data_IF_904187300655
#
_entry.id   IF_904187300655
#
_cell.length_a   1.000
_cell.length_b   1.000
_cell.length_c   1.000
_cell.angle_alpha   90.00
_cell.angle_beta   90.00
_cell.angle_gamma   90.00
#
_symmetry.space_group_name_H-M   'P 1'
#
loop_
_entity.id
_entity.type
_entity.pdbx_description
1 polymer ?
#
# COMPACT_ATOMS: atom_id res chain seq x y z
N UNK A 1 -16.89 -0.67 10.43
CA UNK A 1 -15.47 -0.30 9.51
C UNK A 1 -15.17 -1.73 9.71
N UNK A 2 -14.23 -1.45 8.40
CA UNK A 2 -13.41 -3.34 7.84
C UNK A 2 -12.12 -1.93 7.42
N UNK A 3 -11.20 -2.78 7.80
CA UNK A 3 -9.47 -2.67 7.47
C UNK A 3 -8.50 -3.39 6.62
N UNK A 4 -7.85 -3.03 6.08
CA UNK A 4 -6.82 -4.50 5.27
C UNK A 4 -5.37 -2.87 5.18
N UNK A 5 -4.29 -3.39 4.84
CA UNK A 5 -3.38 -2.97 5.09
C UNK A 5 -1.90 -4.28 3.68
N UNK A 6 -0.99 -3.36 2.96
CA UNK A 6 -0.77 -3.60 1.63
C UNK A 6 0.46 -2.94 2.19
N UNK A 7 1.46 -4.30 2.39
CA UNK A 7 2.86 -4.17 2.18
C UNK A 7 3.28 -3.74 1.08
N UNK A 8 3.87 -2.47 0.31
CA UNK A 8 4.02 -2.59 -0.53
C UNK A 8 6.02 -2.71 -1.33
N UNK A 9 5.74 -3.00 -0.79
CA UNK A 9 7.71 -4.19 -0.91
C UNK A 9 7.40 -5.22 -0.78
N UNK A 10 6.94 -6.08 0.18
CA UNK A 10 7.15 -7.63 0.60
C UNK A 10 5.61 -7.84 -0.74
N UNK A 11 4.79 -6.67 -1.50
CA UNK A 11 3.56 -7.60 -1.72
C UNK A 11 2.54 -8.01 -1.05
N UNK A 12 2.52 -8.04 -0.10
CA UNK A 12 1.70 -9.01 1.26
C UNK A 12 0.30 -8.14 1.27
N UNK A 13 -0.89 -8.90 1.36
CA UNK A 13 -2.06 -8.21 2.26
C UNK A 13 -2.35 -8.58 2.92
N UNK A 14 -2.89 -8.07 3.82
CA UNK A 14 -3.38 -8.29 5.50
C UNK A 14 -5.00 -7.63 5.89
N UNK A 15 -5.45 -8.33 6.00
CA UNK A 15 -7.39 -7.45 6.18
C UNK A 15 -7.76 -8.06 7.85
N UNK A 16 -8.56 -6.93 8.40
CA UNK A 16 -9.12 -6.87 9.42
C UNK A 16 -10.45 -6.21 9.69
N UNK A 17 -11.14 -6.91 10.77
CA UNK A 17 -12.85 -6.80 10.33
C UNK A 17 -13.72 -8.00 9.97
N UNK A 18 -15.14 -7.53 10.43
CA UNK A 18 -16.07 -8.85 10.24
C UNK A 18 -16.26 -8.53 8.17
N UNK A 19 -16.43 -9.98 7.70
CA UNK A 19 -16.58 -10.26 6.06
C UNK A 19 -15.58 -11.05 5.87
N UNK A 20 -16.00 -11.73 4.64
CA UNK A 20 -14.96 -12.56 3.12
C UNK A 20 -14.52 -10.79 2.67
N UNK A 21 -13.25 -11.09 2.76
CA UNK A 21 -12.55 -10.12 1.87
C UNK A 21 -11.91 -10.99 0.75
N UNK A 22 -12.16 -10.63 -0.95
CA UNK A 22 -11.77 -11.19 -1.81
C UNK A 22 -10.35 -10.25 -2.15
N UNK A 23 -9.50 -10.94 -2.09
CA UNK A 23 -7.87 -10.47 -2.32
C UNK A 23 -7.42 -11.37 -3.41
N UNK A 24 -6.78 -10.17 -4.24
CA UNK A 24 -5.78 -10.86 -5.19
C UNK A 24 -4.52 -9.89 -5.45
N UNK A 25 -3.68 -10.81 -5.55
CA UNK A 25 -1.75 -10.17 -6.29
C UNK A 25 -1.68 -10.19 -7.22
N UNK A 26 -1.14 -9.50 -7.97
CA UNK A 26 -1.66 -9.91 -9.43
C UNK A 26 0.39 -10.27 -9.52
N UNK A 27 0.89 -11.11 -10.14
CA UNK A 27 2.36 -11.54 -10.78
C UNK A 27 2.84 -10.75 -11.44
N UNK A 28 2.31 -8.91 -11.34
CA UNK A 28 3.21 -8.25 -12.60
C UNK A 28 4.35 -8.44 -13.17
N UNK A 29 5.46 -7.72 -13.60
CA UNK A 29 6.87 -8.05 -13.37
C UNK A 29 7.60 -6.54 -12.27
N UNK A 30 6.50 -6.21 -12.18
CA UNK A 30 7.40 -5.31 -10.52
C UNK A 30 6.98 -5.97 -9.57
N UNK A 31 5.71 -6.50 -9.35
CA UNK A 31 5.08 -7.19 -8.19
C UNK A 31 6.64 -8.77 -7.60
N UNK A 32 6.81 -9.12 -9.05
CA UNK A 32 8.18 -10.44 -8.77
C UNK A 32 9.09 -9.14 -8.79
N UNK A 33 9.96 -8.67 -9.53
CA UNK A 33 10.96 -7.75 -8.70
C UNK A 33 11.04 -7.17 -7.69
N UNK A 34 10.16 -7.10 -6.92
CA UNK A 34 9.71 -6.43 -5.53
C UNK A 34 9.85 -7.40 -4.38
N UNK A 35 9.40 -8.85 -4.77
CA UNK A 35 9.50 -9.91 -4.06
C UNK A 35 11.03 -10.57 -3.85
N UNK A 36 11.40 -10.88 -5.29
CA UNK A 36 13.19 -11.41 -5.42
C UNK A 36 14.12 -10.72 -4.94
N UNK A 37 14.26 -9.09 -5.48
CA UNK A 37 15.28 -8.88 -5.31
C UNK A 37 15.40 -8.25 -3.76
N UNK A 38 16.92 -8.20 -2.84
CA UNK A 38 16.97 -8.04 -1.56
C UNK A 38 17.54 -7.23 -1.16
N UNK A 39 17.98 -6.25 -2.31
CA UNK A 39 18.49 -4.46 -1.42
C UNK A 39 17.56 -3.57 -2.55
N UNK A 40 16.96 -2.70 -2.47
CA UNK A 40 16.14 -1.88 -3.43
C UNK A 40 16.71 -0.29 -2.83
N UNK A 41 16.65 0.78 -3.68
CA UNK A 41 16.53 1.76 -3.92
C UNK A 41 16.16 2.80 -4.80
N UNK A 42 15.74 4.47 -4.48
CA UNK A 42 15.01 5.19 -5.51
C UNK A 42 13.78 5.04 -5.45
N UNK A 43 13.13 5.52 -6.27
CA UNK A 43 11.54 5.79 -6.16
C UNK A 43 10.94 5.34 -6.55
N UNK A 44 9.72 4.85 -5.89
CA UNK A 44 8.29 4.22 -6.67
C UNK A 44 7.21 4.87 -6.60
N UNK A 45 6.57 4.89 -7.70
CA UNK A 45 5.14 5.69 -7.50
C UNK A 45 4.05 4.75 -7.30
N UNK A 46 3.14 4.78 -6.44
CA UNK A 46 1.58 4.34 -6.53
C UNK A 46 0.21 5.27 -7.02
N UNK A 47 -0.37 4.32 -7.36
CA UNK A 47 -2.01 5.04 -7.62
C UNK A 47 -2.81 4.27 -6.97
N UNK A 48 -4.05 4.95 -6.14
CA UNK A 48 -4.83 3.73 -5.72
C UNK A 48 -5.77 4.40 -6.57
N UNK A 49 -6.59 3.45 -6.57
CA UNK A 49 -7.79 3.29 -7.09
C UNK A 49 -9.30 3.29 -6.88
N UNK A 50 -10.17 3.91 -6.14
CA UNK A 50 -11.29 3.18 -5.71
C UNK A 50 -12.46 3.33 -6.21
N UNK A 51 -13.37 2.19 -6.68
CA UNK A 51 -14.90 2.23 -6.66
C UNK A 51 -15.70 1.35 -6.19
N UNK A 52 -16.70 2.00 -5.82
CA UNK A 52 -17.84 2.11 -4.63
C UNK A 52 -19.18 1.76 -5.20
N UNK A 53 -19.98 1.46 -4.60
CA UNK A 53 -21.17 0.73 -5.00
C UNK A 53 -22.11 2.27 -5.90
N UNK A 54 -22.07 1.75 -7.04
CA UNK A 54 -23.08 2.89 -7.83
C UNK A 54 -24.50 2.66 -7.83
N UNK A 55 -24.57 1.96 -7.18
CA UNK A 55 -26.69 1.48 -7.13
C UNK A 55 -27.08 2.70 -5.80
N UNK A 56 -25.89 3.39 -5.03
CA UNK A 56 -26.01 4.49 -3.84
C UNK A 56 -26.38 5.65 -4.66
N UNK A 57 -27.52 6.54 -4.22
CA UNK A 57 -27.06 8.02 -4.63
C UNK A 57 -26.19 8.65 -4.27
N UNK A 58 -25.66 9.81 -4.86
CA UNK A 58 -24.19 10.62 -4.57
C UNK A 58 -25.15 11.03 -3.49
N UNK A 59 -26.45 11.66 -3.15
CA UNK A 59 -27.11 11.96 -1.69
C UNK A 59 -26.95 11.51 -0.64
N UNK A 60 -27.24 10.24 -1.26
CA UNK A 60 -27.17 9.17 0.38
C UNK A 60 -25.78 8.69 0.35
N UNK A 61 -24.82 9.31 0.12
CA UNK A 61 -23.19 8.52 0.09
C UNK A 61 -22.70 8.99 1.88
N UNK A 62 -22.52 8.56 2.73
CA UNK A 62 -22.31 8.49 3.92
C UNK A 62 -20.88 7.43 4.22
N UNK A 63 -19.88 7.14 3.74
CA UNK A 63 -18.69 6.77 3.66
C UNK A 63 -17.50 7.35 3.90
N UNK A 64 -16.89 7.17 3.84
CA UNK A 64 -15.06 7.54 3.55
C UNK A 64 -14.00 6.72 3.80
N UNK A 65 -13.00 6.89 3.52
CA UNK A 65 -11.98 5.63 3.82
C UNK A 65 -10.46 6.78 4.23
N UNK A 66 -10.11 6.17 5.34
CA UNK A 66 -8.47 6.86 5.79
C UNK A 66 -7.70 5.98 5.15
N UNK A 67 -6.48 6.53 4.66
CA UNK A 67 -4.87 5.97 3.75
C UNK A 67 -3.58 6.81 5.03
N UNK A 68 -3.52 5.51 5.65
CA UNK A 68 -2.50 6.05 6.09
C UNK A 68 -1.11 5.07 5.68
N UNK A 69 0.02 5.86 5.40
CA UNK A 69 1.34 5.15 4.60
C UNK A 69 2.51 5.39 6.14
N UNK A 70 2.14 4.07 5.92
CA UNK A 70 3.67 3.96 7.31
C UNK A 70 4.70 3.05 7.31
N UNK A 71 6.39 3.25 7.87
CA UNK A 71 7.37 2.48 7.76
C UNK A 71 7.38 1.43 8.39
N UNK A 72 6.58 1.07 9.23
CA UNK A 72 6.31 -0.45 10.51
C UNK A 72 4.73 -0.11 10.64
N UNK A 73 4.40 -2.00 10.69
CA UNK A 73 3.46 -2.48 11.59
C UNK A 73 3.09 -1.96 12.76
N UNK A 74 4.02 -1.56 13.79
CA UNK A 74 4.61 -1.21 15.21
C UNK A 74 3.05 -0.01 15.29
N UNK A 75 2.09 -0.18 16.04
CA UNK A 75 1.46 0.87 16.80
C UNK A 75 1.87 2.07 17.02
N UNK A 76 2.90 2.28 17.54
CA UNK A 76 4.16 3.00 18.19
C UNK A 76 5.23 4.05 16.61
N UNK A 77 4.61 3.26 15.74
CA UNK A 77 5.36 3.95 14.46
C UNK A 77 4.55 5.30 13.93
N UNK A 78 4.57 6.41 13.86
CA UNK A 78 3.85 7.16 13.41
C UNK A 78 3.56 7.08 11.96
N UNK A 79 2.89 7.77 11.20
CA UNK A 79 2.41 7.39 9.97
C UNK A 79 3.66 8.69 9.16
N UNK A 80 3.69 8.59 8.24
CA UNK A 80 4.58 9.25 7.18
C UNK A 80 3.84 10.13 6.62
N UNK A 81 2.39 9.69 6.17
CA UNK A 81 1.83 10.43 5.45
C UNK A 81 0.25 9.96 5.34
N UNK A 82 -0.75 10.89 6.02
CA UNK A 82 -1.99 10.51 6.49
C UNK A 82 -3.48 11.00 5.36
N UNK A 83 -4.38 10.59 4.66
CA UNK A 83 -5.02 10.71 3.93
C UNK A 83 -6.82 10.73 4.02
N UNK A 84 -7.40 11.72 3.95
CA UNK A 84 -8.86 11.05 3.97
C UNK A 84 -9.95 11.37 3.00
N UNK A 85 -10.24 10.25 2.34
CA UNK A 85 -10.72 10.40 0.87
C UNK A 85 -12.27 10.04 1.34
N UNK A 86 -13.28 11.18 0.82
CA UNK A 86 -14.81 11.09 0.73
C UNK A 86 -15.85 11.52 -0.46
N UNK A 87 -14.99 11.62 -1.31
CA UNK A 87 -15.97 11.61 -2.93
C UNK A 87 -16.55 10.42 -2.91
N UNK A 88 -17.66 10.59 -3.08
CA UNK A 88 -18.53 9.56 -3.54
C UNK A 88 -18.14 8.79 -4.73
N UNK A 89 -18.64 7.39 -4.80
CA UNK A 89 -18.18 6.72 -5.58
C UNK A 89 -17.04 6.13 -6.16
N UNK A 90 -16.35 7.19 -6.62
CA UNK A 90 -14.78 6.78 -6.89
C UNK A 90 -13.88 7.74 -6.48
N UNK A 91 -12.71 7.44 -6.35
CA UNK A 91 -11.63 8.32 -6.27
C UNK A 91 -10.02 8.00 -6.66
N UNK A 92 -9.46 8.46 -6.63
CA UNK A 92 -7.83 8.28 -7.24
C UNK A 92 -7.41 9.11 -5.87
N UNK A 93 -6.00 8.00 -5.47
CA UNK A 93 -4.72 9.01 -5.02
C UNK A 93 -3.56 8.48 -5.79
N UNK A 94 -2.64 9.26 -6.07
CA UNK A 94 -1.22 9.00 -6.20
C UNK A 94 -0.54 9.82 -5.19
N UNK A 95 0.58 8.83 -5.06
CA UNK A 95 1.93 9.24 -4.45
C UNK A 95 3.09 8.24 -4.74
N UNK A 96 4.05 9.10 -3.72
CA UNK A 96 6.05 8.74 -4.07
C UNK A 96 5.92 8.16 -2.73
N UNK A 97 7.17 6.77 -2.93
CA UNK A 97 8.04 6.70 -1.63
C UNK A 97 9.22 6.67 -2.48
N UNK A 98 10.05 6.98 -1.55
CA UNK A 98 11.79 6.90 -1.65
C UNK A 98 12.85 5.89 -0.66
N UNK A 99 12.73 4.90 -1.25
CA UNK A 99 13.72 3.95 -1.02
C UNK A 99 14.92 4.30 -0.42
N UNK A 100 15.60 4.60 0.88
CA UNK A 100 16.57 4.88 1.27
C UNK A 100 16.90 4.16 2.40
N UNK A 101 18.09 3.16 2.27
CA UNK A 101 18.52 1.99 3.09
C UNK A 101 20.09 2.70 3.49
N UNK A 102 20.09 1.73 4.56
CA UNK A 102 21.73 2.13 5.50
C UNK A 102 22.95 1.61 4.89
N UNK A 103 22.87 0.60 3.84
CA UNK A 103 23.71 -0.18 3.12
C UNK A 103 23.94 0.50 1.80
N UNK A 104 24.36 1.75 2.03
CA UNK A 104 24.98 2.77 0.33
C UNK A 104 23.48 2.92 -0.56
N UNK A 105 22.44 3.82 0.64
CA UNK A 105 21.00 4.01 0.22
C UNK A 105 20.49 2.94 -0.07
N UNK A 106 20.57 1.50 -0.35
CA UNK A 106 19.81 0.27 -0.11
C UNK A 106 19.27 0.29 0.72
N UNK A 107 18.19 -0.18 0.85
CA UNK A 107 17.19 -0.87 1.95
C UNK A 107 16.35 -2.42 1.71
N UNK A 108 16.64 -3.19 2.74
CA UNK A 108 16.44 -4.41 2.73
C UNK A 108 15.12 -4.76 3.60
N UNK A 109 13.70 -5.22 2.40
CA UNK A 109 12.96 -4.86 3.18
C UNK A 109 12.72 -6.21 4.64
N UNK A 110 12.46 -5.40 6.13
CA UNK A 110 12.33 -5.23 7.10
C UNK A 110 13.28 -6.38 7.94
N UNK A 111 14.60 -6.27 7.18
CA UNK A 111 16.11 -6.75 7.99
C UNK A 111 16.42 -6.36 9.38
N UNK A 112 16.47 -7.17 9.86
CA UNK A 112 17.04 -6.70 10.92
C UNK A 112 18.47 -5.74 11.42
N UNK A 113 19.47 -6.30 10.42
CA UNK A 113 20.04 -5.30 10.07
C UNK A 113 19.91 -4.07 10.11
N UNK A 114 20.42 -3.17 11.17
CA UNK A 114 20.34 -1.86 11.15
C UNK A 114 18.59 -1.48 11.46
N UNK A 115 17.71 -2.58 12.01
CA UNK A 115 16.43 -2.62 11.84
C UNK A 115 15.96 -2.38 11.26
N UNK A 116 15.50 -2.02 9.32
CA UNK A 116 15.72 -1.76 8.26
C UNK A 116 14.11 -1.91 8.43
N UNK A 117 13.57 -0.87 7.41
CA UNK A 117 11.79 -1.03 7.66
C UNK A 117 11.24 -1.52 6.63
N UNK A 118 9.59 -1.46 6.37
CA UNK A 118 9.04 -1.59 4.79
C UNK A 118 8.04 -0.67 4.82
N UNK A 119 7.29 -0.75 3.67
CA UNK A 119 6.65 0.46 3.51
C UNK A 119 4.98 0.27 3.62
N UNK A 120 3.93 0.01 4.70
CA UNK A 120 2.88 -0.23 4.52
C UNK A 120 1.69 0.83 4.53
N UNK A 121 1.07 0.35 3.29
CA UNK A 121 -0.27 1.28 3.30
C UNK A 121 -1.74 0.56 4.00
N UNK A 122 -1.91 1.13 4.78
CA UNK A 122 -3.42 0.97 5.80
C UNK A 122 -4.37 1.76 5.60
N UNK A 123 -5.80 1.22 5.53
CA UNK A 123 -6.68 1.36 4.55
C UNK A 123 -7.89 1.52 6.01
N UNK A 124 -8.66 2.27 6.58
CA UNK A 124 -9.76 1.97 6.97
C UNK A 124 -10.86 2.98 5.98
N UNK A 125 -11.87 1.85 6.42
CA UNK A 125 -13.40 1.46 5.44
C UNK A 125 -14.43 1.78 6.43
N UNK A 126 -15.15 3.26 6.25
CA UNK A 126 -15.86 3.76 6.88
C UNK A 126 -17.12 2.90 6.10
N UNK A 127 -18.16 1.97 6.66
CA UNK A 127 -19.35 1.94 5.78
C UNK A 127 -19.19 0.95 4.69
N UNK A 128 -18.52 0.20 4.63
CA UNK A 128 -17.54 -1.07 3.59
C UNK A 128 -18.64 -1.53 2.47
N UNK A 129 -20.39 -1.09 2.49
CA UNK A 129 -21.59 -1.77 1.29
C UNK A 129 -21.41 -0.04 0.40
N UNK A 130 -20.54 0.70 0.54
CA UNK A 130 -20.38 1.89 -0.35
C UNK A 130 -19.16 2.02 -0.64
N UNK A 131 -17.92 1.86 -0.17
CA UNK A 131 -16.80 1.40 -0.18
C UNK A 131 -16.03 0.64 -0.60
N UNK A 132 -16.23 -0.25 -1.88
CA UNK A 132 -15.91 -1.98 -1.72
C UNK A 132 -14.81 -2.45 -2.88
N UNK A 133 -14.37 -1.55 -3.59
CA UNK A 133 -13.07 -1.97 -4.50
C UNK A 133 -11.88 -1.24 -4.73
N UNK A 134 -10.83 -1.64 -4.36
CA UNK A 134 -9.60 -1.13 -4.69
C UNK A 134 -8.39 -1.36 -5.35
N UNK A 135 -7.69 -0.95 -6.23
CA UNK A 135 -6.80 -1.72 -7.59
C UNK A 135 -5.85 -0.77 -6.71
N UNK A 136 -4.19 -1.43 -6.60
CA UNK A 136 -3.27 -0.47 -6.44
C UNK A 136 -2.29 -0.51 -7.50
N UNK A 137 -1.93 0.10 -8.06
CA UNK A 137 -1.11 0.10 -9.15
C UNK A 137 0.10 0.69 -8.62
N UNK A 138 1.63 0.05 -9.14
CA UNK A 138 2.42 0.95 -9.66
C UNK A 138 3.43 0.60 -9.97
N UNK A 139 4.67 2.31 -10.65
CA UNK A 139 5.54 2.44 -10.91
C UNK A 139 6.61 2.70 -10.78
N UNK A 140 7.72 1.54 -11.03
CA UNK A 140 9.11 2.05 -10.92
C UNK A 140 10.06 3.60 -11.79
N UNK A 141 10.25 4.56 -11.28
CA UNK A 141 10.91 5.67 -11.28
C UNK A 141 12.01 5.21 -11.94
N UNK A 142 12.87 6.07 -13.15
CA UNK A 142 14.12 6.07 -13.83
C UNK A 142 15.21 5.77 -12.30
N UNK A 143 15.59 6.57 -11.64
CA UNK A 143 16.48 6.48 -9.99
C UNK A 143 16.32 5.01 -9.79
N UNK A 144 15.52 3.62 -9.67
CA UNK A 144 15.46 2.59 -8.87
C UNK A 144 16.51 1.76 -9.62
N UNK A 145 16.86 0.89 -8.45
CA UNK A 145 17.88 0.19 -8.42
C UNK A 145 17.88 -0.68 -7.35
N UNK A 146 18.37 -1.86 -7.71
CA UNK A 146 18.16 -3.07 -7.31
C UNK A 146 19.74 -4.51 -6.81
N UNK A 147 19.97 -4.84 -5.65
CA UNK A 147 20.83 -6.21 -6.00
C UNK A 147 20.53 -6.98 -4.72
N UNK A 148 21.40 -8.14 -5.23
CA UNK A 148 20.90 -9.57 -4.69
C UNK A 148 19.74 -9.81 -4.68
N UNK A 149 19.51 -11.24 -4.61
CA UNK A 149 18.41 -12.35 -4.49
C UNK A 149 17.84 -13.07 -3.39
N UNK A 150 16.70 -12.67 -2.63
CA UNK A 150 16.10 -13.39 -2.05
C UNK A 150 15.12 -14.69 -3.09
N UNK A 151 15.75 -15.66 -2.13
CA UNK A 151 14.86 -17.30 -2.42
C UNK A 151 13.52 -16.70 -1.96
N UNK A 152 12.54 -17.10 -2.67
CA UNK A 152 11.30 -16.88 -2.76
C UNK A 152 10.68 -18.16 -2.84
#
# INVERSE_FOLDING_TARGET
>A
MVAFSIDLIGVGIATAGKGAWSVETVNSPMNNLLRTATWKTGTIRFQVLMDGNMTVKRADWASYCQVNLRQSRNERTLSTREWTMKDPHSWELEFEIELLGPNNVFENWENQFSNQTGWFLDFAIYNPDQTTVFAINGYIEDDFCCAGNTLM
#
